data_IF_361930744981
#
_entry.id   IF_361930744981
#
_cell.length_a   1.000
_cell.length_b   1.000
_cell.length_c   1.000
_cell.angle_alpha   90.00
_cell.angle_beta   90.00
_cell.angle_gamma   90.00
#
_symmetry.space_group_name_H-M   'P 1'
#
loop_
_entity.id
_entity.type
_entity.pdbx_description
1 polymer ?
#
# COMPACT_ATOMS: atom_id res chain seq x y z
N UNK A 1 9.12 28.79 6.37
CA UNK A 1 10.68 29.00 5.46
C UNK A 1 11.09 30.15 5.28
N UNK A 2 12.35 30.70 5.70
CA UNK A 2 12.90 32.21 5.18
C UNK A 2 12.46 32.24 3.67
N UNK A 3 12.40 32.81 3.17
CA UNK A 3 12.11 33.12 1.26
C UNK A 3 13.60 33.66 0.96
N UNK A 4 13.94 33.52 -0.14
CA UNK A 4 15.54 34.03 -0.57
C UNK A 4 15.09 35.67 0.31
N UNK A 5 14.52 36.53 -0.33
CA UNK A 5 14.59 37.92 0.10
C UNK A 5 14.94 37.83 2.19
N UNK A 6 14.35 37.38 2.79
CA UNK A 6 14.71 37.07 4.27
C UNK A 6 15.84 36.83 4.59
N UNK A 7 16.66 36.45 3.57
CA UNK A 7 18.04 36.14 3.88
C UNK A 7 18.70 37.47 3.18
N UNK A 8 18.39 37.65 2.15
CA UNK A 8 19.10 39.11 1.72
C UNK A 8 18.90 40.22 2.59
N UNK A 9 18.06 40.31 3.14
CA UNK A 9 17.24 41.29 4.32
C UNK A 9 18.09 41.06 5.53
N UNK A 10 19.07 40.48 5.87
CA UNK A 10 20.01 39.82 6.05
C UNK A 10 21.83 40.78 6.17
N UNK A 11 22.11 41.20 5.28
CA UNK A 11 22.81 41.97 4.25
C UNK A 11 23.26 43.08 5.52
N UNK A 12 24.38 43.77 6.29
CA UNK A 12 24.26 44.67 6.61
C UNK A 12 24.25 46.17 5.63
N UNK A 13 23.86 47.08 5.81
CA UNK A 13 23.88 48.34 5.19
C UNK A 13 25.04 48.59 4.27
N UNK A 14 26.10 48.57 4.82
CA UNK A 14 27.53 48.59 4.83
C UNK A 14 27.67 47.48 3.29
N UNK A 15 27.00 46.60 3.07
CA UNK A 15 26.77 45.67 1.73
C UNK A 15 25.81 45.68 0.95
N UNK A 16 24.93 46.45 1.55
CA UNK A 16 23.26 46.22 1.00
C UNK A 16 22.99 47.19 -0.45
N UNK A 17 24.40 47.85 -0.52
CA UNK A 17 24.40 49.03 -1.90
C UNK A 17 25.24 48.33 -2.92
N UNK A 18 25.46 47.39 -2.57
CA UNK A 18 27.01 47.02 -3.65
C UNK A 18 26.24 45.40 -4.72
N UNK A 19 26.02 45.54 -5.70
CA UNK A 19 25.32 45.18 -6.43
C UNK A 19 25.48 43.85 -6.75
N UNK A 20 26.75 43.79 -7.29
CA UNK A 20 27.57 42.80 -7.13
C UNK A 20 27.81 41.64 -6.04
N UNK A 21 27.77 42.23 -5.53
CA UNK A 21 27.83 41.35 -3.97
C UNK A 21 26.52 40.53 -3.81
N UNK A 22 25.28 41.54 -4.16
CA UNK A 22 24.41 40.57 -3.64
C UNK A 22 23.70 39.81 -4.80
N UNK A 23 24.09 40.35 -5.98
CA UNK A 23 23.61 39.05 -7.10
C UNK A 23 24.95 37.77 -6.69
N UNK A 24 26.00 37.84 -6.41
CA UNK A 24 26.89 36.88 -6.23
C UNK A 24 26.48 36.03 -4.52
N UNK A 25 25.54 36.68 -3.55
CA UNK A 25 24.76 35.79 -2.74
C UNK A 25 23.45 35.56 -2.96
N UNK A 26 22.97 35.88 -4.48
CA UNK A 26 21.45 35.49 -4.27
C UNK A 26 21.94 33.68 -5.16
N UNK A 27 23.08 33.82 -6.10
CA UNK A 27 23.19 32.79 -6.91
C UNK A 27 23.69 32.01 -5.80
N UNK A 28 24.03 31.98 -4.81
CA UNK A 28 24.60 31.49 -3.69
C UNK A 28 23.38 30.88 -2.70
N UNK A 29 22.69 31.45 -2.70
CA UNK A 29 21.59 31.35 -1.67
C UNK A 29 20.36 30.63 -2.48
N UNK A 30 20.14 30.77 -3.55
CA UNK A 30 19.05 29.99 -4.60
C UNK A 30 19.66 28.58 -4.46
N UNK A 31 20.78 28.13 -4.79
CA UNK A 31 21.36 26.48 -4.66
C UNK A 31 21.30 26.18 -3.81
N UNK A 32 21.21 26.82 -2.56
CA UNK A 32 20.96 26.31 -1.16
C UNK A 32 19.85 25.74 -0.60
N UNK A 33 18.67 26.90 -1.53
CA UNK A 33 17.29 26.91 -0.76
C UNK A 33 17.19 25.97 -1.84
N UNK A 34 17.57 25.53 -3.21
CA UNK A 34 17.00 24.03 -3.99
C UNK A 34 17.27 22.89 -3.44
N UNK A 35 18.44 22.91 -2.49
CA UNK A 35 18.73 21.65 -2.00
C UNK A 35 17.68 21.31 -0.62
N UNK A 36 17.91 22.32 0.10
CA UNK A 36 16.51 22.65 1.23
C UNK A 36 15.08 22.08 0.85
N UNK A 37 14.66 22.68 -0.38
CA UNK A 37 13.39 21.99 -0.62
C UNK A 37 13.56 20.61 -0.97
N UNK A 38 14.77 20.02 -1.77
CA UNK A 38 14.71 18.52 -2.10
C UNK A 38 14.73 17.71 -0.26
N UNK A 39 15.39 18.13 0.70
CA UNK A 39 15.29 17.61 1.69
C UNK A 39 14.01 17.77 2.40
N UNK A 40 13.40 18.56 2.22
CA UNK A 40 11.98 18.72 2.98
C UNK A 40 11.27 17.62 1.86
N UNK A 41 10.99 17.37 0.51
CA UNK A 41 10.53 16.57 0.30
C UNK A 41 10.17 15.00 0.13
N UNK A 42 11.80 14.77 1.20
CA UNK A 42 12.08 13.41 1.48
C UNK A 42 10.85 12.57 1.80
N UNK A 43 10.20 13.37 2.81
CA UNK A 43 8.81 12.45 3.39
C UNK A 43 8.07 12.41 2.57
N UNK A 44 7.82 13.11 1.33
CA UNK A 44 6.97 12.23 0.53
C UNK A 44 7.58 10.98 -0.28
N UNK A 45 8.28 11.57 -0.60
CA UNK A 45 9.09 10.27 -1.40
C UNK A 45 9.57 9.08 -1.35
N UNK A 46 9.49 8.59 0.53
CA UNK A 46 9.61 7.48 1.44
C UNK A 46 7.77 7.28 2.01
N UNK A 47 7.10 8.14 1.83
CA UNK A 47 5.76 7.75 2.24
C UNK A 47 5.79 6.86 1.48
N UNK A 48 5.02 5.26 1.93
CA UNK A 48 4.50 4.29 0.99
C UNK A 48 3.53 4.86 0.24
N UNK A 49 2.36 5.68 0.54
CA UNK A 49 1.15 5.69 -0.25
C UNK A 49 1.39 6.68 -1.48
N UNK A 50 2.38 7.28 -1.37
CA UNK A 50 2.42 8.85 -2.29
C UNK A 50 4.08 8.62 -2.98
N UNK A 51 5.13 7.50 -2.29
CA UNK A 51 6.07 7.18 -3.28
C UNK A 51 5.38 6.37 -4.63
N UNK A 52 6.47 6.53 -5.78
CA UNK A 52 6.40 6.08 -7.14
C UNK A 52 7.19 5.98 -7.77
N UNK A 53 7.18 4.47 -8.77
CA UNK A 53 8.36 3.97 -9.98
C UNK A 53 9.59 3.54 -8.80
N UNK A 54 10.88 4.23 -8.90
CA UNK A 54 12.07 3.72 -8.64
C UNK A 54 12.30 4.11 -7.10
N UNK A 55 11.36 5.11 -6.36
CA UNK A 55 11.06 5.07 -4.72
C UNK A 55 10.43 4.30 -4.19
N UNK A 56 9.35 3.51 -4.71
CA UNK A 56 8.48 2.42 -4.15
C UNK A 56 9.55 1.39 -4.39
N UNK A 57 10.17 1.32 -5.38
CA UNK A 57 11.22 0.22 -5.47
C UNK A 57 11.98 -0.29 -4.57
N UNK A 58 12.08 1.04 -4.05
CA UNK A 58 13.56 1.23 -3.02
C UNK A 58 12.57 0.44 -1.31
N UNK A 59 11.57 1.37 -1.59
CA UNK A 59 10.51 0.57 -0.29
C UNK A 59 10.41 -0.91 -0.28
N UNK A 60 9.95 -1.51 -1.98
CA UNK A 60 10.18 -2.45 -1.84
C UNK A 60 11.04 -3.44 -1.29
N UNK A 61 12.25 -3.18 -2.06
CA UNK A 61 13.91 -3.79 -1.54
C UNK A 61 13.92 -3.90 -0.02
N UNK A 62 13.11 -2.84 0.50
CA UNK A 62 13.48 -2.82 2.23
C UNK A 62 12.84 -3.84 3.01
N UNK A 63 11.55 -3.67 2.50
CA UNK A 63 10.46 -4.78 2.51
C UNK A 63 10.86 -6.14 2.55
N UNK A 64 11.71 -6.66 1.57
CA UNK A 64 12.21 -7.62 1.19
C UNK A 64 11.02 -8.32 -0.14
N UNK A 65 10.27 -7.81 -1.20
CA UNK A 65 9.41 -8.24 -2.29
C UNK A 65 10.24 -6.98 -3.64
N UNK A 66 10.06 -7.74 -4.47
CA UNK A 66 10.30 -7.28 -6.10
C UNK A 66 9.19 -6.76 -6.28
N UNK A 67 9.51 -6.00 -7.22
CA UNK A 67 8.35 -5.72 -8.40
C UNK A 67 8.06 -6.79 -9.25
N UNK A 68 8.70 -7.83 -9.94
CA UNK A 68 8.68 -8.33 -10.35
C UNK A 68 8.80 -9.84 -9.66
N UNK A 69 7.32 -10.44 -9.43
CA UNK A 69 7.27 -11.86 -8.96
C UNK A 69 7.83 -12.67 -9.78
N UNK A 70 8.37 -13.85 -9.37
CA UNK A 70 8.56 -14.84 -9.96
C UNK A 70 7.14 -16.03 -9.57
N UNK A 71 6.02 -15.72 -10.62
CA UNK A 71 5.13 -16.05 -10.71
C UNK A 71 4.49 -16.92 -12.27
N UNK A 72 4.14 -17.89 -12.36
CA UNK A 72 3.55 -18.28 -13.82
C UNK A 72 2.15 -17.86 -13.98
N UNK A 73 1.49 -16.96 -13.44
CA UNK A 73 -0.07 -16.77 -13.65
C UNK A 73 -0.05 -15.72 -14.41
N UNK A 74 -1.19 -16.40 -15.34
CA UNK A 74 -1.55 -15.01 -16.64
C UNK A 74 -2.63 -13.54 -15.71
N UNK A 75 -2.95 -13.85 -14.58
CA UNK A 75 -3.48 -12.85 -14.16
C UNK A 75 -2.96 -12.12 -13.24
N UNK A 76 -1.59 -12.47 -13.05
CA UNK A 76 -0.61 -11.58 -12.85
C UNK A 76 0.38 -11.01 -13.43
N UNK A 77 0.43 -9.05 -14.07
CA UNK A 77 1.62 -8.97 -14.95
C UNK A 77 2.82 -9.06 -14.42
N UNK A 78 3.85 -9.31 -15.50
CA UNK A 78 5.31 -9.89 -15.14
C UNK A 78 5.71 -8.35 -13.86
N UNK A 79 5.49 -7.11 -14.56
CA UNK A 79 5.51 -6.09 -13.63
C UNK A 79 4.51 -5.18 -12.91
N UNK A 80 4.48 -5.37 -11.47
CA UNK A 80 3.20 -4.87 -10.90
C UNK A 80 3.36 -3.41 -11.11
N UNK A 81 2.06 -2.88 -11.30
CA UNK A 81 2.05 -1.43 -11.83
C UNK A 81 1.95 -1.15 -10.17
N UNK A 82 1.87 0.42 -9.91
CA UNK A 82 2.49 0.67 -8.89
C UNK A 82 1.02 0.67 -7.50
N UNK A 83 0.38 0.76 -8.12
CA UNK A 83 -1.14 0.24 -6.83
C UNK A 83 -1.04 -0.91 -6.49
N UNK A 84 -0.57 -1.70 -6.99
CA UNK A 84 -0.92 -3.22 -6.75
C UNK A 84 0.75 -3.61 -6.23
N UNK A 85 1.32 -2.89 -6.45
CA UNK A 85 3.16 -2.89 -5.62
C UNK A 85 2.61 -2.61 -4.32
N UNK A 86 2.48 -1.82 -4.23
CA UNK A 86 2.08 -0.66 -3.18
C UNK A 86 1.05 -1.86 -2.43
N UNK A 87 0.44 -2.11 -2.90
CA UNK A 87 -0.71 -3.42 -1.66
C UNK A 87 0.62 -4.61 -1.29
N UNK A 88 1.36 -5.04 -2.05
CA UNK A 88 2.22 -6.25 -1.78
C UNK A 88 3.03 -6.02 -0.74
N UNK A 89 3.61 -4.31 -1.28
CA UNK A 89 4.69 -3.88 0.09
C UNK A 89 4.17 -3.64 1.48
N UNK A 90 2.81 -2.88 1.27
CA UNK A 90 1.96 -2.72 2.82
C UNK A 90 1.75 -4.60 3.20
N UNK A 91 1.15 -5.64 2.77
CA UNK A 91 1.49 -6.88 2.80
C UNK A 91 1.91 -7.35 3.40
N UNK A 92 3.22 -7.45 2.85
CA UNK A 92 4.69 -7.58 3.00
C UNK A 92 5.23 -7.06 4.59
N UNK A 93 5.04 -5.95 4.64
CA UNK A 93 5.27 -5.38 6.12
C UNK A 93 4.41 -5.72 7.01
N UNK A 94 3.22 -6.23 6.65
CA UNK A 94 2.01 -6.83 8.00
C UNK A 94 2.78 -7.75 8.23
N UNK A 95 3.01 -9.27 6.81
CA UNK A 95 3.55 -10.25 7.35
C UNK A 95 4.95 -10.45 8.07
N UNK A 96 5.91 -9.41 7.78
CA UNK A 96 7.07 -9.76 8.69
C UNK A 96 7.00 -9.09 10.32
N UNK A 97 5.39 -8.64 10.60
CA UNK A 97 5.71 -7.99 11.68
C UNK A 97 4.53 -9.04 12.50
N UNK A 98 3.64 -10.25 11.74
CA UNK A 98 2.30 -10.75 12.22
C UNK A 98 3.45 -11.83 13.43
N UNK A 99 2.72 -11.85 14.25
CA UNK A 99 2.64 -12.48 15.58
C UNK A 99 1.91 -14.45 15.39
N UNK A 100 1.67 -14.73 14.71
CA UNK A 100 1.07 -16.07 14.21
C UNK A 100 -0.58 -16.09 15.20
N UNK A 101 -1.34 -14.89 15.53
CA UNK A 101 -2.87 -14.72 15.64
C UNK A 101 -3.70 -15.07 14.59
N UNK A 102 -4.92 -15.24 14.84
CA UNK A 102 -6.05 -14.96 14.00
C UNK A 102 -6.40 -13.23 14.00
N UNK A 103 -6.33 -12.58 15.01
CA UNK A 103 -6.54 -11.46 15.24
C UNK A 103 -5.47 -10.77 14.30
N UNK A 104 -4.56 -10.86 14.28
CA UNK A 104 -3.15 -10.35 13.06
C UNK A 104 -3.78 -10.81 11.96
N UNK A 105 -4.34 -11.85 11.30
CA UNK A 105 -4.87 -11.56 10.66
C UNK A 105 -6.12 -10.90 9.94
N UNK A 106 -6.91 -10.85 11.17
CA UNK A 106 -8.02 -9.78 10.71
C UNK A 106 -7.44 -8.39 10.77
N UNK A 107 -6.44 -8.19 11.47
CA UNK A 107 -5.75 -6.61 11.13
C UNK A 107 -5.37 -6.86 10.09
N UNK A 108 -4.16 -7.70 8.98
CA UNK A 108 -4.07 -7.79 8.25
C UNK A 108 -5.32 -7.45 6.88
N UNK A 109 -6.07 -8.39 6.99
CA UNK A 109 -6.93 -7.83 6.08
C UNK A 109 -7.94 -6.68 6.27
N UNK A 110 -8.11 -6.01 7.06
CA UNK A 110 -9.00 -4.98 7.44
C UNK A 110 -8.09 -3.26 6.90
N UNK A 111 -6.75 -3.83 6.92
CA UNK A 111 -5.98 -2.85 6.23
C UNK A 111 -5.56 -2.76 5.00
N UNK A 112 -5.40 -4.51 4.06
CA UNK A 112 -5.37 -4.81 2.49
C UNK A 112 -6.79 -4.14 1.92
N UNK A 113 -7.47 -4.55 2.44
CA UNK A 113 -9.00 -4.57 1.95
C UNK A 113 -10.45 -4.20 3.13
N UNK A 114 -9.88 -2.60 3.04
CA UNK A 114 -10.76 -2.02 4.28
C UNK A 114 -12.20 -2.48 3.78
N UNK A 115 -12.93 -2.08 2.71
CA UNK A 115 -13.93 -2.79 2.13
C UNK A 115 -14.75 -3.76 1.79
N UNK A 116 -14.06 -5.14 2.07
CA UNK A 116 -13.89 -6.05 1.86
C UNK A 116 -14.66 -6.84 3.55
N UNK A 117 -16.00 -7.56 3.37
CA UNK A 117 -16.36 -8.15 4.31
C UNK A 117 -15.39 -9.61 4.10
N UNK A 118 -14.97 -9.99 5.51
CA UNK A 118 -14.11 -11.46 5.44
C UNK A 118 -14.64 -12.18 6.95
N UNK A 119 -14.64 -13.50 6.77
CA UNK A 119 -14.60 -14.47 7.72
C UNK A 119 -13.49 -15.32 7.37
N UNK A 120 -13.09 -15.82 8.60
CA UNK A 120 -11.78 -16.93 8.80
C UNK A 120 -12.17 -17.62 9.60
N UNK A 121 -12.04 -19.14 9.41
CA UNK A 121 -12.47 -20.25 10.11
C UNK A 121 -11.34 -21.03 10.14
N UNK A 122 -11.23 -21.30 11.58
CA UNK A 122 -9.98 -22.43 11.88
C UNK A 122 -10.86 -23.88 12.18
N UNK A 123 -10.70 -25.06 10.99
CA UNK A 123 -11.00 -26.23 11.55
C UNK A 123 -10.32 -27.26 13.13
N UNK A 124 -9.23 -26.73 13.25
CA UNK A 124 -8.69 -27.20 14.11
C UNK A 124 -7.74 -28.71 13.91
N UNK A 125 -7.53 -28.89 12.17
CA UNK A 125 -7.30 -29.92 11.94
C UNK A 125 -6.09 -29.05 11.23
N UNK A 126 -4.86 -28.38 11.37
CA UNK A 126 -4.24 -27.56 10.63
C UNK A 126 -4.74 -27.44 8.66
N UNK A 127 -5.67 -26.85 9.34
CA UNK A 127 -6.96 -25.83 7.73
C UNK A 127 -7.40 -25.36 8.22
N UNK A 128 -7.16 -23.99 7.44
CA UNK A 128 -8.22 -22.30 7.78
C UNK A 128 -8.71 -21.84 6.65
N UNK A 129 -9.77 -22.26 6.81
CA UNK A 129 -10.53 -21.19 5.52
C UNK A 129 -10.49 -19.76 5.79
N UNK A 130 -10.28 -18.64 4.87
CA UNK A 130 -10.47 -17.50 4.52
C UNK A 130 -11.28 -17.11 3.45
N UNK A 131 -12.96 -16.68 3.96
CA UNK A 131 -13.49 -16.19 3.21
C UNK A 131 -13.50 -14.32 2.99
N UNK A 132 -13.52 -14.17 1.82
CA UNK A 132 -13.53 -12.55 1.53
C UNK A 132 -14.67 -12.31 0.27
N UNK A 133 -15.44 -11.76 0.43
CA UNK A 133 -16.19 -10.98 0.19
C UNK A 133 -16.15 -9.48 -0.44
N UNK A 134 -16.30 -9.51 -1.44
CA UNK A 134 -15.59 -8.15 -2.09
C UNK A 134 -16.11 -7.57 -3.35
N UNK A 135 -16.97 -6.72 -3.69
CA UNK A 135 -17.60 -7.19 -5.62
C UNK A 135 -16.40 -6.04 -6.07
N UNK A 136 -15.91 -5.57 -5.55
CA UNK A 136 -14.67 -4.45 -6.48
C UNK A 136 -13.10 -4.94 -6.53
N UNK A 137 -13.10 -6.58 -6.46
CA UNK A 137 -12.10 -7.32 -6.00
C UNK A 137 -11.51 -8.22 -7.82
N UNK A 138 -10.84 -7.17 -8.24
CA UNK A 138 -9.95 -7.90 -9.33
C UNK A 138 -8.89 -9.10 -9.25
N UNK A 139 -9.21 -9.44 -10.27
CA UNK A 139 -9.09 -11.16 -10.64
C UNK A 139 -7.07 -10.98 -10.72
N UNK A 140 -6.34 -9.90 -10.57
CA UNK A 140 -5.22 -10.02 -10.45
C UNK A 140 -4.83 -9.65 -8.52
N UNK A 141 -5.62 -8.94 -7.91
CA UNK A 141 -5.95 -8.88 -6.49
C UNK A 141 -6.15 -10.57 -6.05
N UNK A 142 -6.89 -11.40 -6.71
CA UNK A 142 -7.39 -12.82 -6.17
C UNK A 142 -6.01 -13.37 -6.31
N UNK A 143 -5.65 -13.44 -7.70
CA UNK A 143 -4.93 -14.12 -7.53
C UNK A 143 -3.45 -13.93 -7.01
N UNK A 144 -3.54 -12.73 -6.62
CA UNK A 144 -2.19 -12.46 -5.66
C UNK A 144 -2.33 -12.96 -3.98
N UNK A 145 -3.78 -13.44 -3.95
CA UNK A 145 -4.03 -13.91 -2.46
C UNK A 145 -3.92 -15.18 -2.91
N UNK A 146 -4.03 -15.43 -3.32
CA UNK A 146 -4.06 -17.52 -3.19
C UNK A 146 -2.59 -17.65 -4.15
N UNK A 147 -1.46 -16.87 -4.07
CA UNK A 147 -0.33 -17.38 -4.50
C UNK A 147 0.36 -16.67 -3.08
N UNK A 148 -0.26 -16.24 -2.02
CA UNK A 148 -0.03 -16.14 -0.73
C UNK A 148 0.75 -14.63 -0.14
N UNK A 149 0.96 -13.99 -1.77
CA UNK A 149 1.75 -12.31 -1.55
C UNK A 149 1.27 -11.32 -0.58
N UNK A 150 -0.62 -11.86 -0.16
CA UNK A 150 -1.33 -11.08 0.24
C UNK A 150 -1.44 -11.30 1.91
N UNK A 151 -1.22 -12.30 2.07
CA UNK A 151 -1.50 -12.62 3.68
C UNK A 151 -0.24 -13.83 4.08
N UNK A 152 0.49 -13.79 5.33
CA UNK A 152 0.91 -14.52 6.02
C UNK A 152 0.39 -15.94 5.97
N UNK A 153 1.26 -16.92 5.90
CA UNK A 153 1.01 -18.76 5.80
C UNK A 153 1.45 -19.34 6.62
N UNK A 154 1.25 -19.91 7.24
CA UNK A 154 2.17 -20.75 8.99
C UNK A 154 2.68 -22.07 8.21
N UNK A 155 3.64 -22.09 8.76
CA UNK A 155 3.95 -23.74 7.94
C UNK A 155 3.58 -24.56 8.83
N UNK A 156 3.28 -25.31 8.12
CA UNK A 156 2.45 -26.72 7.72
C UNK A 156 0.62 -26.28 8.17
N UNK A 157 0.49 -25.29 7.88
CA UNK A 157 -1.35 -25.12 7.71
C UNK A 157 -1.23 -25.01 6.45
N UNK A 158 -3.09 -25.51 5.85
CA UNK A 158 -3.04 -25.32 4.71
C UNK A 158 -4.19 -24.47 4.60
N UNK A 159 -3.99 -23.25 3.42
CA UNK A 159 -4.99 -22.34 3.68
C UNK A 159 -6.13 -22.33 2.57
N UNK A 160 -7.21 -22.13 2.56
CA UNK A 160 -8.09 -22.38 1.80
C UNK A 160 -9.20 -21.12 1.52
N UNK A 161 -9.10 -20.32 0.33
CA UNK A 161 -9.58 -18.86 -0.17
C UNK A 161 -10.93 -19.31 -0.65
N UNK A 162 -11.79 -18.51 -0.40
CA UNK A 162 -12.97 -18.48 -1.23
C UNK A 162 -13.32 -16.87 -1.18
N UNK A 163 -13.02 -16.66 -2.32
CA UNK A 163 -13.27 -15.53 -2.78
C UNK A 163 -14.80 -15.15 -3.56
N UNK A 164 -15.63 -14.12 -3.14
CA UNK A 164 -17.05 -14.08 -3.48
C UNK A 164 -17.27 -12.84 -3.92
N UNK A 165 -17.27 -12.57 -5.62
CA UNK A 165 -17.39 -11.30 -6.08
C UNK A 165 -18.62 -10.60 -6.34
N UNK A 166 -19.42 -11.30 -5.73
CA UNK A 166 -20.93 -10.63 -5.47
C UNK A 166 -21.28 -10.37 -4.43
N UNK A 167 -22.98 -9.81 -4.08
CA UNK A 167 -23.38 -9.64 -2.60
C UNK A 167 -23.91 -10.98 -2.06
N UNK A 168 -23.73 -11.69 -1.23
CA UNK A 168 -24.56 -13.34 -0.90
C UNK A 168 -25.73 -12.41 -0.40
N UNK A 169 -26.82 -13.67 -0.58
CA UNK A 169 -28.11 -13.45 -0.36
C UNK A 169 -28.57 -13.43 1.16
N UNK A 170 -29.34 -12.61 1.07
CA UNK A 170 -29.93 -12.83 2.83
C UNK A 170 -31.28 -12.26 3.25
N UNK A 171 -32.29 -12.72 4.42
CA UNK A 171 -33.12 -12.78 4.32
C UNK A 171 -33.66 -11.24 5.52
N UNK A 172 -34.04 -10.24 5.19
CA UNK A 172 -34.36 -9.04 5.71
C UNK A 172 -33.12 -8.29 6.07
N UNK A 173 -31.86 -8.14 5.80
CA UNK A 173 -31.15 -7.50 5.82
C UNK A 173 -30.14 -7.49 4.57
N UNK A 174 -30.42 -5.94 4.68
CA UNK A 174 -29.51 -5.11 2.99
C UNK A 174 -28.34 -4.62 4.36
N UNK A 175 -26.91 -4.98 3.67
CA UNK A 175 -25.52 -4.02 3.72
C UNK A 175 -25.26 -4.15 2.18
N UNK A 176 -23.50 -3.85 2.62
CA UNK A 176 -23.33 -3.86 1.27
C UNK A 176 -22.88 -5.08 0.48
N UNK A 177 -22.44 -6.56 1.57
CA UNK A 177 -22.39 -7.87 1.07
C UNK A 177 -23.08 -8.44 0.87
N UNK A 178 -24.69 -7.93 1.72
CA UNK A 178 -25.73 -8.74 2.02
C UNK A 178 -26.99 -8.07 0.87
N UNK A 179 -27.57 -8.70 0.17
CA UNK A 179 -28.56 -7.79 -1.08
C UNK A 179 -29.99 -8.99 -0.71
N UNK A 180 -30.71 -8.72 -1.61
CA UNK A 180 -31.99 -9.08 -1.72
C UNK A 180 -32.27 -10.26 -2.72
N UNK A 181 -33.24 -10.60 -2.91
CA UNK A 181 -34.00 -11.03 -4.10
C UNK A 181 -33.19 -10.89 -5.43
N UNK A 182 -33.40 -9.81 -6.03
CA UNK A 182 -33.04 -9.10 -7.23
C UNK A 182 -31.25 -8.96 -7.64
N UNK A 183 -30.91 -8.43 -6.28
CA UNK A 183 -29.15 -8.61 -6.57
C UNK A 183 -28.24 -9.08 -5.63
N UNK A 184 -28.59 -10.21 -5.60
CA UNK A 184 -28.04 -11.24 -4.82
C UNK A 184 -27.50 -12.52 -5.43
N UNK A 185 -26.41 -13.19 -5.10
CA UNK A 185 -26.37 -14.47 -5.55
C UNK A 185 -26.30 -15.92 -4.21
N UNK A 186 -26.90 -16.63 -4.23
CA UNK A 186 -26.68 -17.99 -3.65
C UNK A 186 -25.06 -18.36 -3.54
N UNK A 187 -24.79 -18.45 -2.49
CA UNK A 187 -23.38 -19.31 -1.80
C UNK A 187 -23.73 -20.99 -2.64
N UNK A 188 -22.76 -21.08 -3.76
CA UNK A 188 -22.89 -21.94 -4.24
C UNK A 188 -21.47 -23.21 -3.72
N UNK A 189 -21.81 -23.85 -2.95
CA UNK A 189 -21.04 -24.68 -2.12
C UNK A 189 -19.42 -25.33 -3.48
#
# INVERSE_FOLDING_TARGET
MKNLDGYLDLITSEHAMKPKFIEYNKAFLEKILACTDVTTSFDVYFNLDEATGDQLDKLGYNAGISRILPVNDPDIPSVLPDDLYRLVIKSKTYQNHWNGTMKGWQDILSIIFPDAAYDIQDNFDMTVNIMVIDPSFDKTKIALLLQGYLLPKPSGVKLTFTVIDSPLFGWDTETSFIKGWDDSKWSNN
#
